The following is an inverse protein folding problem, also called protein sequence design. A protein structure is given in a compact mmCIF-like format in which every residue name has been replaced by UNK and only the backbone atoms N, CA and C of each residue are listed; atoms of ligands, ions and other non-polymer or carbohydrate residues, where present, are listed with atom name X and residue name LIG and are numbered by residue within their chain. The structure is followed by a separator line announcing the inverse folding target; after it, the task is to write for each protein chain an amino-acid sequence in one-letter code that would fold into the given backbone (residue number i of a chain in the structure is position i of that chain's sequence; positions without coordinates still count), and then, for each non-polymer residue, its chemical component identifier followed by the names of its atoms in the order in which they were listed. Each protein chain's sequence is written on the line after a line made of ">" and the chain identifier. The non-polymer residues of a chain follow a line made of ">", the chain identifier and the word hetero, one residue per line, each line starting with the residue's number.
data_IF_356142289357
#
_entry.id   IF_356142289357
#
_cell.length_a   1.000
_cell.length_b   1.000
_cell.length_c   1.000
_cell.angle_alpha   90.00
_cell.angle_beta   90.00
_cell.angle_gamma   90.00
#
_symmetry.space_group_name_H-M   'P 1'
#
loop_
_entity.id
_entity.type
_entity.pdbx_description
1 polymer ?
#
# COMPACT_ATOMS: atom_id res chain seq x y z
N UNK A 1 9.41 2.90 -6.26
CA UNK A 1 9.61 4.05 -6.86
C UNK A 1 10.16 5.15 -5.93
N UNK A 2 9.86 5.46 -4.79
CA UNK A 2 10.65 6.42 -3.42
C UNK A 2 12.53 5.78 -3.60
N UNK A 3 12.61 4.23 -3.38
CA UNK A 3 13.62 3.70 -3.37
C UNK A 3 14.22 3.76 -4.44
N UNK A 4 14.03 4.10 -5.94
CA UNK A 4 14.84 4.39 -6.54
C UNK A 4 14.92 6.04 -6.89
N UNK A 5 14.05 6.86 -6.27
CA UNK A 5 14.06 8.39 -6.42
C UNK A 5 15.35 8.38 -5.56
N UNK A 6 15.28 7.93 -4.29
CA UNK A 6 16.42 8.13 -3.11
C UNK A 6 17.65 7.91 -3.46
N UNK A 7 17.95 6.87 -4.47
CA UNK A 7 19.50 6.26 -5.02
C UNK A 7 19.99 7.36 -5.98
N UNK A 8 19.08 7.49 -7.00
CA UNK A 8 19.30 8.53 -8.02
C UNK A 8 19.51 9.87 -7.72
N UNK A 9 18.47 10.31 -6.58
CA UNK A 9 18.99 11.39 -6.05
C UNK A 9 20.17 11.93 -5.28
N UNK A 10 20.76 10.89 -4.65
CA UNK A 10 22.12 10.33 -4.32
C UNK A 10 23.43 10.29 -5.39
N UNK A 11 23.14 10.35 -6.67
CA UNK A 11 23.86 10.07 -7.49
C UNK A 11 24.23 9.04 -8.01
N UNK A 12 23.03 8.04 -7.41
CA UNK A 12 23.80 6.74 -8.09
C UNK A 12 22.70 6.43 -9.42
N UNK A 13 23.42 5.11 -9.77
CA UNK A 13 23.18 4.36 -11.21
C UNK A 13 21.97 3.57 -11.26
N UNK A 14 20.76 4.09 -11.25
CA UNK A 14 19.32 3.91 -10.69
C UNK A 14 18.71 3.19 -12.12
N UNK A 15 18.09 1.38 -12.06
CA UNK A 15 16.72 1.17 -12.64
C UNK A 15 16.00 0.78 -12.37
N UNK A 16 14.67 1.10 -12.59
CA UNK A 16 13.29 0.75 -11.96
C UNK A 16 13.05 -0.15 -12.94
N UNK A 17 12.55 -1.51 -12.32
CA UNK A 17 11.93 -2.30 -12.98
C UNK A 17 10.57 -2.66 -12.71
N UNK A 18 9.84 -2.58 -13.59
CA UNK A 18 8.03 -2.65 -13.18
C UNK A 18 7.47 -3.55 -14.41
N UNK A 19 6.59 -4.42 -13.59
CA UNK A 19 5.90 -5.63 -14.61
C UNK A 19 4.98 -4.82 -15.45
N UNK A 20 3.93 -3.78 -14.71
CA UNK A 20 3.12 -3.28 -15.65
C UNK A 20 3.48 -2.08 -16.85
N UNK A 21 2.57 -2.08 -17.41
CA UNK A 21 2.86 -1.09 -17.98
C UNK A 21 2.61 0.67 -17.62
N UNK A 22 2.75 0.82 -16.04
CA UNK A 22 2.53 2.11 -15.70
C UNK A 22 3.03 1.81 -14.26
N UNK A 23 3.95 2.99 -13.16
CA UNK A 23 4.06 2.74 -12.00
C UNK A 23 2.94 3.03 -10.69
N UNK A 24 3.92 2.83 -9.40
CA UNK A 24 2.38 3.27 -8.66
C UNK A 24 2.04 2.12 -7.56
N UNK A 25 1.61 0.61 -8.19
CA UNK A 25 1.27 -0.57 -8.00
C UNK A 25 -0.35 -0.21 -7.74
N UNK A 26 -0.65 -0.86 -6.39
CA UNK A 26 -1.93 -0.76 -5.76
C UNK A 26 -2.76 1.10 -5.50
N UNK A 27 -1.60 1.95 -5.87
CA UNK A 27 -2.11 3.58 -6.05
C UNK A 27 -2.76 4.05 -7.00
N UNK A 28 -2.38 3.21 -7.72
CA UNK A 28 -2.55 3.89 -9.33
C UNK A 28 -3.57 2.93 -10.05
N UNK A 29 -3.23 1.76 -9.97
CA UNK A 29 -3.61 0.64 -10.78
C UNK A 29 -4.84 -0.56 -9.44
N UNK A 30 -4.38 -0.37 -8.47
CA UNK A 30 -5.60 -0.94 -7.67
C UNK A 30 -6.66 -0.22 -6.73
N UNK A 31 -6.08 1.04 -7.40
CA UNK A 31 -7.53 2.18 -6.93
C UNK A 31 -7.26 2.70 -5.26
N UNK A 32 -6.29 1.95 -4.86
CA UNK A 32 -5.80 2.17 -2.98
C UNK A 32 -5.70 3.30 -2.82
N UNK A 33 -6.90 4.84 -2.99
CA UNK A 33 -6.39 5.79 -3.05
C UNK A 33 -6.01 6.71 -1.57
N UNK A 34 -6.57 5.93 -0.82
CA UNK A 34 -6.96 6.67 0.46
C UNK A 34 -5.19 6.69 0.96
N UNK A 35 -4.39 7.56 1.55
CA UNK A 35 -3.34 7.10 2.42
C UNK A 35 -3.57 7.05 3.79
N UNK A 36 -3.52 5.84 4.75
CA UNK A 36 -3.74 6.06 5.96
C UNK A 36 -2.98 6.78 6.35
N UNK A 37 -3.29 7.35 7.94
CA UNK A 37 -3.22 8.03 8.74
C UNK A 37 -1.43 7.75 9.22
N UNK A 38 -0.77 9.00 8.67
CA UNK A 38 0.56 9.58 8.49
C UNK A 38 1.22 10.44 9.21
N UNK A 39 0.03 11.14 10.11
CA UNK A 39 0.77 12.54 10.97
C UNK A 39 0.12 12.44 12.16
N UNK A 40 0.66 13.27 13.48
CA UNK A 40 0.23 13.11 14.69
C UNK A 40 0.21 14.80 14.86
N UNK A 41 -0.86 14.96 15.43
CA UNK A 41 -1.59 16.37 15.30
C UNK A 41 -1.50 16.94 14.16
N UNK A 42 -0.26 18.08 13.87
CA UNK A 42 0.36 18.97 13.12
C UNK A 42 1.24 18.11 12.39
N UNK A 43 2.10 17.18 12.77
CA UNK A 43 3.53 16.43 12.36
C UNK A 43 3.15 15.10 11.70
N UNK A 44 3.52 16.04 10.30
CA UNK A 44 3.86 14.94 9.36
C UNK A 44 5.07 14.08 9.97
N UNK A 45 4.84 12.63 10.12
CA UNK A 45 5.92 11.43 10.55
C UNK A 45 6.62 11.23 9.56
N UNK A 46 5.84 10.83 7.80
CA UNK A 46 6.78 10.37 6.57
C UNK A 46 7.11 11.77 5.93
N UNK A 47 8.45 12.08 5.58
CA UNK A 47 9.21 13.29 5.23
C UNK A 47 9.60 12.74 3.95
N UNK A 48 10.13 13.92 3.73
CA UNK A 48 11.36 13.67 1.99
C UNK A 48 10.44 13.76 1.09
N UNK A 49 10.90 12.35 0.00
CA UNK A 49 10.21 12.11 -1.12
C UNK A 49 8.61 12.10 -0.98
N UNK A 50 8.31 11.68 -0.01
CA UNK A 50 6.61 11.09 -0.39
C UNK A 50 5.88 12.09 0.16
N UNK A 51 6.76 13.37 1.45
CA UNK A 51 6.11 14.45 1.13
C UNK A 51 6.14 15.48 0.26
N UNK A 52 7.38 15.32 -0.64
CA UNK A 52 7.21 16.47 -1.86
C UNK A 52 6.16 15.65 -3.27
N UNK A 53 6.11 14.55 -2.60
CA UNK A 53 4.83 13.91 -3.84
C UNK A 53 3.25 14.29 -3.25
N UNK A 54 2.87 14.28 -2.05
CA UNK A 54 1.84 15.05 -1.43
C UNK A 54 1.80 16.30 -1.82
N UNK A 55 2.99 17.19 -1.86
CA UNK A 55 2.90 18.88 -2.04
C UNK A 55 2.88 19.11 -3.67
N UNK A 56 2.87 17.94 -4.71
CA UNK A 56 3.04 18.20 -6.16
C UNK A 56 1.38 17.51 -6.09
N UNK A 57 0.57 16.69 -5.64
CA UNK A 57 -0.39 15.98 -5.93
C UNK A 57 -1.54 17.56 -5.49
N UNK A 58 -1.21 18.23 -4.25
CA UNK A 58 -1.85 19.76 -3.85
C UNK A 58 -1.93 20.56 -4.99
N UNK A 59 -0.57 20.62 -5.27
CA UNK A 59 -0.71 21.68 -6.39
C UNK A 59 -1.51 21.55 -7.79
N UNK A 60 -1.60 20.38 -8.11
CA UNK A 60 -2.57 19.71 -9.34
C UNK A 60 -3.95 19.52 -8.52
N UNK A 61 -4.42 19.68 -7.59
CA UNK A 61 -5.90 19.40 -6.96
C UNK A 61 -6.13 17.52 -7.04
N UNK A 62 -4.89 16.97 -6.61
CA UNK A 62 -5.02 15.67 -6.92
C UNK A 62 -4.60 14.95 -5.78
N UNK A 63 -5.02 15.55 -4.66
CA UNK A 63 -5.24 14.78 -3.20
C UNK A 63 -6.55 16.16 -2.81
N UNK A 64 -7.42 15.06 -2.14
CA UNK A 64 -7.87 15.78 -1.12
C UNK A 64 -8.04 15.36 0.15
N UNK A 65 -7.57 16.05 1.31
CA UNK A 65 -7.63 15.65 2.66
C UNK A 65 -6.53 14.40 2.32
N UNK A 66 -6.91 12.83 2.73
CA UNK A 66 -5.45 11.98 2.16
C UNK A 66 -5.85 11.22 1.33
N UNK A 67 -6.96 11.42 0.01
CA UNK A 67 -6.84 10.44 -0.85
C UNK A 67 -6.91 11.29 -2.00
N UNK A 68 -6.17 10.21 -2.96
CA UNK A 68 -5.66 11.04 -4.07
C UNK A 68 -6.19 10.42 -5.17
N UNK A 69 -6.26 11.26 -6.43
CA UNK A 69 -6.29 10.54 -7.64
C UNK A 69 -5.59 10.07 -8.73
N UNK A 70 -5.65 8.78 -8.66
CA UNK A 70 -4.78 7.87 -9.44
C UNK A 70 -4.08 8.36 -10.54
N UNK A 71 -4.87 8.78 -11.43
CA UNK A 71 -4.29 9.19 -12.83
C UNK A 71 -3.08 10.48 -12.59
N UNK A 72 -3.36 11.89 -11.35
CA UNK A 72 -3.01 12.31 -11.66
C UNK A 72 -1.21 12.24 -10.46
N UNK A 73 -1.72 11.12 -9.43
CA UNK A 73 -0.62 10.46 -9.04
C UNK A 73 0.57 9.96 -10.02
N UNK A 74 -0.07 8.84 -11.22
CA UNK A 74 0.79 8.81 -12.32
C UNK A 74 1.28 9.52 -13.03
N UNK A 75 1.12 10.56 -12.92
CA UNK A 75 1.57 11.79 -13.99
C UNK A 75 2.87 12.30 -12.85
N UNK A 76 2.85 12.44 -12.03
CA UNK A 76 3.57 13.31 -10.88
C UNK A 76 4.99 12.22 -10.48
N UNK A 77 4.59 11.12 -9.98
CA UNK A 77 5.32 10.18 -10.44
C UNK A 77 6.33 10.01 -11.75
N UNK A 78 5.45 9.51 -12.93
CA UNK A 78 6.84 9.99 -13.89
C UNK A 78 7.43 11.11 -14.10
N UNK A 79 6.76 12.07 -13.86
CA UNK A 79 7.71 13.44 -13.22
C UNK A 79 9.15 13.67 -12.99
N UNK A 80 8.64 12.83 -11.38
CA UNK A 80 9.67 13.03 -10.56
C UNK A 80 10.65 11.41 -10.91
N UNK A 81 10.29 10.61 -11.63
CA UNK A 81 11.29 9.61 -12.47
C UNK A 81 12.15 10.24 -13.19
N UNK A 82 11.65 10.71 -14.28
CA UNK A 82 12.42 11.62 -15.39
C UNK A 82 13.45 13.12 -14.84
N UNK A 83 12.76 13.46 -13.85
CA UNK A 83 13.58 14.65 -12.99
C UNK A 83 14.69 14.13 -11.76
N UNK A 84 14.40 12.75 -11.62
CA UNK A 84 15.84 12.20 -11.21
C UNK A 84 16.41 11.58 -11.90
N UNK A 85 16.24 10.93 -13.25
CA UNK A 85 16.99 10.46 -13.72
C UNK A 85 16.84 8.79 -13.78
N UNK A 86 16.04 8.26 -13.25
CA UNK A 86 15.95 6.73 -13.02
C UNK A 86 15.52 6.49 -14.43
N UNK A 87 16.78 5.17 -14.53
CA UNK A 87 15.82 4.05 -15.82
C UNK A 87 14.97 3.67 -15.61
N UNK A 88 14.07 3.68 -16.55
CA UNK A 88 12.32 2.82 -16.47
C UNK A 88 12.28 1.76 -17.17
N UNK A 89 12.25 0.32 -16.43
CA UNK A 89 12.05 -0.59 -17.41
C UNK A 89 10.46 -1.27 -17.05
N UNK A 90 9.85 -0.92 -17.89
CA UNK A 90 7.99 -0.92 -17.80
C UNK A 90 7.72 -2.26 -18.81
N UNK A 91 6.46 -3.06 -18.83
CA UNK A 91 6.10 -4.59 -18.65
C UNK A 91 7.26 -5.32 -18.55
N UNK A 92 8.17 -5.49 -17.54
CA UNK A 92 9.39 -6.21 -17.74
C UNK A 92 9.24 -6.92 -15.93
N UNK A 93 9.74 -7.91 -15.98
CA UNK A 93 9.25 -9.20 -14.83
C UNK A 93 10.39 -9.96 -14.71
N UNK A 94 10.69 -10.05 -13.19
CA UNK A 94 11.85 -11.09 -12.69
C UNK A 94 12.05 -12.31 -12.93
N UNK A 95 12.07 -13.07 -13.68
CA UNK A 95 11.90 -14.56 -13.56
C UNK A 95 12.53 -15.25 -12.58
N UNK A 96 14.34 -14.89 -12.57
CA UNK A 96 15.23 -15.81 -11.93
C UNK A 96 16.31 -14.98 -10.62
N UNK A 97 17.07 -15.30 -10.15
CA UNK A 97 17.59 -14.52 -9.23
C UNK A 97 19.17 -15.37 -9.08
N UNK A 98 20.23 -15.36 -10.01
CA UNK A 98 21.54 -15.56 -9.82
C UNK A 98 22.59 -15.07 -8.11
N UNK A 99 22.76 -16.05 -7.61
CA UNK A 99 23.49 -15.91 -6.64
C UNK A 99 24.66 -16.30 -6.38
N UNK A 100 25.69 -15.91 -5.61
CA UNK A 100 27.16 -16.42 -5.44
C UNK A 100 27.57 -16.10 -3.97
N UNK A 101 27.16 -17.24 -3.40
CA UNK A 101 27.56 -16.64 -1.83
C UNK A 101 26.43 -16.15 -0.97
N UNK A 102 27.24 -15.17 -0.69
CA UNK A 102 26.09 -14.07 0.32
C UNK A 102 25.54 -13.06 -0.53
N UNK A 103 25.50 -13.49 -1.79
CA UNK A 103 25.01 -12.08 -2.54
C UNK A 103 24.12 -12.62 -3.88
N UNK A 104 23.64 -11.78 -4.66
CA UNK A 104 22.69 -11.63 -5.88
C UNK A 104 23.85 -10.96 -6.95
N UNK A 105 24.03 -12.28 -7.86
CA UNK A 105 24.84 -11.76 -8.25
C UNK A 105 23.83 -11.20 -9.69
N UNK A 106 22.97 -11.08 -10.07
CA UNK A 106 22.37 -10.79 -11.24
C UNK A 106 20.56 -11.24 -10.82
N UNK A 107 20.34 -10.55 -11.63
CA UNK A 107 18.20 -10.65 -11.88
C UNK A 107 18.48 -10.69 -13.61
N UNK A 108 17.78 -12.21 -13.67
CA UNK A 108 17.31 -12.50 -14.84
C UNK A 108 15.53 -12.20 -15.46
N UNK A 109 15.62 -11.25 -16.07
CA UNK A 109 14.48 -10.51 -16.11
C UNK A 109 13.81 -10.62 -17.56
N UNK A 110 12.55 -10.50 -17.98
CA UNK A 110 11.85 -10.88 -19.52
C UNK A 110 10.69 -9.74 -19.64
N UNK A 111 10.62 -9.39 -20.56
CA UNK A 111 9.82 -8.36 -21.24
C UNK A 111 9.16 -8.83 -21.88
N UNK A 112 7.93 -8.16 -22.15
CA UNK A 112 6.26 -8.62 -22.92
C UNK A 112 6.43 -8.66 -23.94
N UNK A 113 7.77 -8.52 -24.73
CA UNK A 113 8.11 -8.88 -26.18
C UNK A 113 9.26 -10.37 -26.10
N UNK A 114 9.49 -10.77 -25.05
CA UNK A 114 9.11 -12.18 -25.04
C UNK A 114 11.07 -12.29 -24.80
N UNK A 115 11.67 -11.07 -24.69
CA UNK A 115 13.12 -10.92 -24.22
C UNK A 115 13.40 -10.86 -23.21
N UNK A 116 14.69 -11.93 -22.95
CA UNK A 116 15.35 -11.99 -21.85
C UNK A 116 16.73 -11.55 -21.54
N UNK A 117 17.08 -10.97 -20.48
CA UNK A 117 18.05 -10.91 -20.29
C UNK A 117 18.52 -10.69 -18.59
N UNK A 118 19.92 -10.51 -18.51
CA UNK A 118 20.50 -10.34 -17.12
C UNK A 118 20.40 -8.78 -16.61
N UNK A 119 20.32 -8.97 -15.71
CA UNK A 119 20.78 -7.45 -14.65
C UNK A 119 21.64 -7.64 -13.50
N UNK A 120 22.91 -7.00 -13.65
CA UNK A 120 23.77 -7.09 -12.77
C UNK A 120 24.00 -5.78 -12.08
N UNK A 121 24.10 -6.14 -11.01
CA UNK A 121 23.79 -4.18 -9.84
C UNK A 121 24.73 -4.53 -8.81
N UNK A 122 25.78 -4.06 -7.72
CA UNK A 122 26.09 -3.51 -7.05
C UNK A 122 24.83 -4.05 -5.45
N UNK A 123 23.53 -3.48 -5.54
CA UNK A 123 22.24 -3.92 -4.95
C UNK A 123 21.28 -4.15 -5.62
N UNK A 124 20.14 -4.78 -4.99
CA UNK A 124 18.76 -5.35 -5.22
C UNK A 124 17.64 -4.99 -4.50
N UNK A 125 16.90 -4.26 -4.96
CA UNK A 125 16.03 -3.45 -4.04
C UNK A 125 14.33 -4.89 -4.39
N UNK A 126 13.80 -5.52 -3.60
CA UNK A 126 12.79 -5.70 -3.51
C UNK A 126 11.60 -5.27 -3.24
N UNK A 127 11.24 -4.49 -4.41
CA UNK A 127 10.08 -3.94 -4.03
C UNK A 127 8.34 -3.97 -4.28
N UNK A 128 8.78 -5.50 -4.95
CA UNK A 128 7.59 -6.10 -5.50
C UNK A 128 6.10 -6.12 -5.01
N UNK A 129 6.05 -5.60 -3.77
CA UNK A 129 5.11 -6.10 -2.93
C UNK A 129 4.77 -7.48 -2.61
N UNK A 130 4.85 -8.82 -3.42
CA UNK A 130 5.15 -9.96 -3.06
C UNK A 130 6.44 -10.54 -2.49
N UNK A 131 7.46 -9.88 -2.38
CA UNK A 131 8.84 -10.88 -1.84
C UNK A 131 9.14 -11.45 -2.90
N UNK A 132 9.36 -11.19 -4.47
CA UNK A 132 9.51 -12.24 -5.58
C UNK A 132 10.90 -12.59 -6.06
N UNK A 133 11.71 -11.23 -5.45
CA UNK A 133 12.74 -11.12 -5.79
C UNK A 133 13.76 -12.21 -4.65
N UNK A 134 13.60 -11.71 -3.29
CA UNK A 134 13.83 -12.74 -1.90
C UNK A 134 13.35 -13.69 -2.34
N UNK A 135 11.63 -14.65 -2.47
CA UNK A 135 11.40 -15.66 -2.84
C UNK A 135 12.30 -16.53 -4.06
N UNK A 136 12.48 -16.05 -4.98
CA UNK A 136 13.50 -16.53 -6.20
C UNK A 136 14.87 -16.76 -5.91
N UNK A 137 15.26 -16.04 -5.06
CA UNK A 137 17.25 -15.76 -4.41
C UNK A 137 17.15 -17.41 -3.54
N UNK A 138 15.68 -17.82 -2.94
CA UNK A 138 15.94 -18.66 -1.76
C UNK A 138 15.98 -18.09 -0.76
N UNK A 139 15.79 -16.82 -0.39
CA UNK A 139 15.99 -16.23 0.94
C UNK A 139 14.40 -16.69 1.39
N UNK A 140 14.62 -17.05 2.80
CA UNK A 140 13.33 -17.32 3.64
C UNK A 140 12.01 -16.44 3.49
N UNK A 141 10.85 -17.01 3.29
CA UNK A 141 9.74 -16.03 3.31
C UNK A 141 8.91 -16.87 4.49
N UNK A 142 7.55 -15.80 5.05
CA UNK A 142 6.59 -15.97 6.00
C UNK A 142 5.50 -15.79 4.90
N UNK A 143 4.33 -16.49 5.06
CA UNK A 143 3.30 -16.99 4.22
C UNK A 143 2.07 -16.69 5.26
N UNK A 144 0.87 -15.47 4.97
CA UNK A 144 -0.23 -15.82 5.88
C UNK A 144 0.13 -15.87 7.42
N UNK A 145 -1.07 -16.05 8.34
CA UNK A 145 -1.16 -16.16 9.55
C UNK A 145 -0.20 -17.64 10.23
N UNK A 146 -0.95 -17.79 11.28
CA UNK A 146 -0.40 -19.48 11.95
C UNK A 146 -0.93 -20.12 11.03
N UNK A 147 -1.97 -20.18 10.45
CA UNK A 147 -2.85 -21.25 9.33
C UNK A 147 -2.30 -21.32 7.74
N UNK A 148 -1.28 -20.20 7.52
CA UNK A 148 -1.26 -20.07 5.99
C UNK A 148 -1.88 -19.44 5.46
N UNK A 149 -2.97 -18.21 5.94
CA UNK A 149 -4.15 -17.81 5.78
C UNK A 149 -3.88 -16.55 5.49
N UNK A 150 -3.95 -15.64 3.90
CA UNK A 150 -3.46 -14.62 3.75
C UNK A 150 -4.72 -13.26 4.20
N UNK A 151 -4.65 -11.98 4.01
CA UNK A 151 -5.47 -11.60 4.32
C UNK A 151 -6.21 -11.47 2.99
N UNK A 152 -7.47 -11.25 3.76
CA UNK A 152 -8.76 -11.09 2.32
C UNK A 152 -7.96 -9.91 0.60
N UNK A 153 -8.08 -10.56 -0.31
CA UNK A 153 -8.50 -9.46 -1.30
C UNK A 153 -9.39 -8.62 -1.62
N UNK A 154 -9.02 -7.78 -2.19
CA UNK A 154 -10.60 -6.55 -2.89
C UNK A 154 -9.96 -5.96 -4.30
N UNK A 155 -11.74 -5.51 -4.68
CA UNK A 155 -11.24 -4.71 -6.08
C UNK A 155 -12.01 -3.14 -5.84
N UNK A 156 -11.15 -2.61 -5.43
CA UNK A 156 -11.30 -1.30 -5.35
C UNK A 156 -12.26 -0.43 -6.45
N UNK A 157 -13.05 0.06 -6.72
CA UNK A 157 -13.46 1.08 -7.68
C UNK A 157 -14.19 2.33 -7.37
N UNK A 158 -14.37 3.10 -8.37
CA UNK A 158 -14.68 4.44 -8.30
C UNK A 158 -15.82 4.84 -8.51
N UNK A 159 -16.52 5.37 -8.38
CA UNK A 159 -18.29 5.85 -8.67
C UNK A 159 -18.90 7.59 -8.85
N UNK A 160 -19.15 8.31 -9.72
CA UNK A 160 -19.31 9.32 -10.19
C UNK A 160 -20.54 10.08 -9.41
N UNK A 161 -20.67 11.60 -9.77
CA UNK A 161 -22.19 11.89 -9.82
C UNK A 161 -22.81 11.23 -8.50
N UNK A 162 -21.85 11.23 -7.57
CA UNK A 162 -22.96 11.26 -5.94
C UNK A 162 -23.14 12.37 -5.20
N UNK A 163 -24.41 12.81 -5.13
CA UNK A 163 -24.64 13.56 -4.21
C UNK A 163 -24.54 13.47 -2.51
N UNK A 164 -22.97 13.95 -2.45
CA UNK A 164 -23.07 14.57 -1.25
C UNK A 164 -23.91 14.90 0.12
N UNK A 165 -24.77 15.96 -0.59
CA UNK A 165 -25.67 16.71 0.39
C UNK A 165 -26.64 15.73 1.12
N UNK A 166 -27.26 14.47 -0.19
CA UNK A 166 -28.27 13.88 0.26
C UNK A 166 -27.42 12.66 0.97
N UNK A 167 -26.46 12.38 1.21
CA UNK A 167 -25.27 11.55 1.57
C UNK A 167 -25.44 12.06 3.25
N UNK A 168 -24.71 13.37 3.80
CA UNK A 168 -25.22 14.05 4.98
C UNK A 168 -26.29 13.65 5.54
N UNK A 169 -27.24 14.25 4.37
CA UNK A 169 -28.66 13.93 5.24
C UNK A 169 -29.01 12.83 5.67
N UNK A 170 -28.85 11.63 4.89
CA UNK A 170 -29.41 10.13 5.74
C UNK A 170 -28.47 9.66 6.66
N UNK A 171 -27.45 10.33 6.83
CA UNK A 171 -26.69 10.05 8.17
C UNK A 171 -27.02 10.73 9.37
N UNK A 172 -27.55 12.16 9.22
CA UNK A 172 -27.78 12.81 10.24
C UNK A 172 -28.97 12.33 10.61
N UNK A 173 -30.33 11.78 9.89
CA UNK A 173 -31.32 11.42 9.89
C UNK A 173 -31.27 10.06 10.97
N UNK A 174 -30.18 9.57 10.28
CA UNK A 174 -30.57 7.82 10.88
C UNK A 174 -28.68 7.49 11.08
N UNK A 175 -28.51 8.05 11.90
CA UNK A 175 -27.06 7.88 12.66
C UNK A 175 -26.93 6.47 12.80
N UNK A 176 -27.60 5.68 13.76
CA UNK A 176 -27.74 4.26 14.08
C UNK A 176 -27.75 3.16 12.66
N UNK A 177 -27.99 3.91 11.67
CA UNK A 177 -27.53 2.74 9.84
C UNK A 177 -26.10 2.79 9.96
N UNK A 178 -25.39 3.07 10.66
CA UNK A 178 -23.56 3.98 10.41
C UNK A 178 -23.01 3.45 11.41
N UNK A 179 -21.79 2.48 11.07
CA UNK A 179 -20.60 2.40 12.39
C UNK A 179 -20.56 4.03 12.99
N UNK A 180 -19.82 3.61 14.22
CA UNK A 180 -20.15 4.63 15.11
C UNK A 180 -18.91 5.92 14.88
N UNK A 181 -18.36 5.75 13.93
CA UNK A 181 -17.37 6.74 13.88
C UNK A 181 -17.50 7.54 12.38
N UNK A 182 -18.29 7.22 11.96
CA UNK A 182 -19.12 8.09 11.47
C UNK A 182 -20.27 9.02 11.84
N UNK A 183 -19.28 10.46 11.40
CA UNK A 183 -19.66 11.54 12.38
C UNK A 183 -20.66 12.09 10.90
N UNK A 184 -21.91 12.68 11.62
CA UNK A 184 -23.18 13.44 11.35
C UNK A 184 -22.82 15.02 10.98
N UNK A 185 -21.46 15.07 11.40
CA UNK A 185 -21.10 16.34 10.94
C UNK A 185 -19.82 16.54 10.09
N UNK A 186 -19.94 15.54 9.00
CA UNK A 186 -18.21 15.12 8.60
C UNK A 186 -18.34 16.10 7.35
N UNK A 187 -16.85 16.66 7.32
CA UNK A 187 -16.47 17.74 6.43
C UNK A 187 -15.76 17.19 5.32
N UNK A 188 -15.24 15.83 4.98
CA UNK A 188 -14.84 14.56 4.43
C UNK A 188 -15.65 13.45 4.06
N UNK A 189 -16.67 13.50 3.13
CA UNK A 189 -17.35 12.26 2.96
C UNK A 189 -16.43 10.95 3.32
N UNK A 190 -16.64 10.46 4.57
CA UNK A 190 -16.15 8.77 4.31
C UNK A 190 -16.89 8.09 5.48
N UNK A 191 -18.02 7.19 4.53
CA UNK A 191 -19.12 6.70 5.30
C UNK A 191 -18.85 5.30 4.82
N UNK A 192 -19.28 4.29 6.29
CA UNK A 192 -19.25 2.85 6.57
C UNK A 192 -20.88 2.48 6.90
N UNK A 193 -21.60 1.55 6.72
CA UNK A 193 -23.11 1.18 7.52
C UNK A 193 -24.04 0.75 6.07
N UNK A 194 -24.95 1.33 6.20
CA UNK A 194 -26.14 1.42 5.24
C UNK A 194 -26.76 -0.19 5.65
N UNK A 195 -26.59 -0.61 6.84
CA UNK A 195 -27.44 -1.94 7.47
C UNK A 195 -28.49 -1.97 6.83
N UNK A 196 -29.84 -1.25 7.43
CA UNK A 196 -30.93 -1.43 6.66
C UNK A 196 -31.15 -1.39 5.30
N UNK A 197 -30.75 -0.61 4.35
CA UNK A 197 -30.85 -0.93 3.20
C UNK A 197 -29.70 -1.97 2.38
N UNK A 198 -29.19 -2.57 3.07
CA UNK A 198 -28.40 -4.16 2.85
C UNK A 198 -29.25 -4.93 3.36
N UNK A 199 -29.69 -5.05 4.52
CA UNK A 199 -31.06 -5.85 5.20
C UNK A 199 -32.53 -6.20 3.50
N UNK A 200 -32.49 -4.85 3.23
CA UNK A 200 -33.54 -4.77 2.47
C UNK A 200 -33.37 -5.01 0.96
N UNK A 201 -32.12 -5.12 0.83
CA UNK A 201 -31.24 -5.36 -0.60
C UNK A 201 -31.14 -7.19 -0.56
N UNK A 202 -30.64 -8.20 0.54
CA UNK A 202 -31.03 -8.73 0.31
C UNK A 202 -32.40 -10.02 0.43
N UNK A 203 -32.90 -9.36 0.96
CA UNK A 203 -34.68 -9.97 0.64
C UNK A 203 -35.02 -10.25 -1.11
N UNK A 204 -34.43 -9.54 -1.95
CA UNK A 204 -34.29 -9.61 -3.20
C UNK A 204 -32.97 -10.26 -3.88
N UNK A 205 -31.88 -10.27 -3.35
CA UNK A 205 -30.76 -10.31 -3.56
C UNK A 205 -29.73 -11.35 -2.67
N UNK A 206 -30.00 -12.46 -2.15
CA UNK A 206 -29.59 -13.48 -0.69
C UNK A 206 -28.43 -13.42 -0.94
N UNK A 207 -27.45 -13.37 -1.87
CA UNK A 207 -26.48 -13.55 -2.28
C UNK A 207 -25.21 -11.68 -2.68
N UNK A 208 -26.22 -10.91 -2.07
CA UNK A 208 -25.09 -9.70 -2.28
C UNK A 208 -24.11 -9.86 -1.02
N UNK A 209 -22.73 -9.37 -1.58
CA UNK A 209 -21.76 -10.09 -0.96
C UNK A 209 -21.09 -8.94 -0.27
N UNK A 210 -21.67 -8.43 0.26
CA UNK A 210 -21.61 -6.89 1.55
C UNK A 210 -22.66 -7.29 2.80
N UNK A 211 -21.61 -6.78 3.77
CA UNK A 211 -22.33 -6.58 5.06
C UNK A 211 -22.60 -4.73 5.56
N UNK A 212 -21.44 -4.62 4.70
CA UNK A 212 -21.72 -2.86 5.13
C UNK A 212 -21.54 -2.24 3.54
N UNK A 213 -21.12 -0.95 3.48
CA UNK A 213 -20.78 -0.22 2.17
C UNK A 213 -20.28 0.74 2.76
N UNK A 214 -18.67 0.62 1.43
CA UNK A 214 -17.88 1.83 2.93
C UNK A 214 -16.60 2.49 1.14
N UNK A 215 -17.16 3.61 1.63
CA UNK A 215 -16.42 4.45 0.95
C UNK A 215 -16.02 5.85 1.34
N UNK A 216 -15.26 6.55 0.53
CA UNK A 216 -14.21 7.53 0.80
C UNK A 216 -14.37 9.00 -0.48
N UNK A 217 -13.96 9.69 -0.07
CA UNK A 217 -14.45 11.12 -1.16
C UNK A 217 -13.10 11.13 -1.62
N UNK A 218 -13.23 11.29 -3.08
CA UNK A 218 -11.99 11.45 -3.90
C UNK A 218 -11.73 13.35 -3.76
N UNK A 219 -10.68 13.37 -4.65
CA UNK A 219 -10.58 14.46 -5.29
C UNK A 219 -11.48 14.77 -6.60
N UNK A 220 -11.67 16.37 -6.64
CA UNK A 220 -12.86 16.19 -7.39
C UNK A 220 -14.36 16.26 -7.13
N UNK A 221 -15.14 16.73 -7.71
CA UNK A 221 -16.90 16.96 -7.30
C UNK A 221 -17.48 15.71 -7.27
N UNK A 222 -18.48 15.37 -6.68
CA UNK A 222 -19.35 13.82 -6.98
C UNK A 222 -18.21 12.90 -6.79
N UNK A 223 -17.55 12.25 -6.36
CA UNK A 223 -16.80 10.99 -6.81
C UNK A 223 -16.41 10.60 -5.19
N UNK A 224 -16.36 8.87 -5.02
CA UNK A 224 -15.94 8.29 -4.12
C UNK A 224 -15.22 7.27 -4.56
N UNK A 225 -14.47 6.78 -3.91
CA UNK A 225 -13.46 5.43 -4.09
C UNK A 225 -14.24 4.34 -2.90
N UNK A 226 -14.69 3.01 -3.53
CA UNK A 226 -15.11 1.91 -2.70
C UNK A 226 -14.38 1.00 -2.29
N UNK A 227 -14.20 0.83 -1.05
CA UNK A 227 -13.48 -0.31 -0.36
C UNK A 227 -14.23 -1.51 0.47
N UNK A 228 -14.92 -2.14 0.15
CA UNK A 228 -16.27 -2.84 0.68
C UNK A 228 -15.78 -4.49 0.79
N UNK A 229 -15.18 -5.10 -0.19
CA UNK A 229 -15.15 -6.33 -0.79
C UNK A 229 -14.03 -7.00 0.34
N UNK A 230 -14.19 -8.42 0.24
CA UNK A 230 -13.45 -9.10 0.87
C UNK A 230 -13.34 -10.53 0.45
N UNK A 231 -12.80 -10.36 -0.88
CA UNK A 231 -12.46 -11.83 -1.61
C UNK A 231 -11.51 -12.95 -1.25
N UNK A 232 -11.46 -14.00 -1.47
CA UNK A 232 -10.53 -15.31 -1.11
C UNK A 232 -9.33 -14.94 -0.80
N UNK A 233 -8.62 -15.90 0.21
CA UNK A 233 -7.46 -15.58 0.84
C UNK A 233 -6.14 -15.93 0.03
N UNK A 234 -6.37 -16.55 -1.10
CA UNK A 234 -5.14 -16.90 -1.33
C UNK A 234 -4.50 -15.69 -2.55
N UNK A 235 -3.32 -15.37 -2.15
CA UNK A 235 -2.63 -14.48 -2.72
C UNK A 235 -1.62 -14.83 -3.72
N UNK A 236 -1.11 -16.19 -3.43
CA UNK A 236 0.15 -16.73 -4.35
C UNK A 236 -0.15 -17.66 -5.12
N UNK A 237 -2.09 -18.11 -5.23
CA UNK A 237 -2.13 -19.40 -6.02
C UNK A 237 -2.89 -18.53 -7.25
N UNK A 238 -1.83 -18.50 -8.29
CA UNK A 238 -1.94 -17.75 -9.52
C UNK A 238 -3.91 -18.08 -9.89
N UNK A 239 -4.34 -19.35 -10.08
CA UNK A 239 -5.49 -19.89 -10.33
C UNK A 239 -6.63 -19.58 -9.69
N UNK A 240 -6.32 -19.32 -8.66
CA UNK A 240 -7.09 -18.72 -6.99
C UNK A 240 -7.37 -17.14 -7.21
N UNK A 241 -5.98 -16.65 -7.60
CA UNK A 241 -6.34 -15.32 -7.75
C UNK A 241 -6.62 -14.65 -8.75
N UNK A 242 -6.65 -15.69 -10.39
CA UNK A 242 -7.49 -15.12 -11.20
C UNK A 242 -8.91 -15.23 -11.60
N UNK A 243 -9.48 -16.87 -10.33
CA UNK A 243 -10.98 -17.03 -9.81
C UNK A 243 -11.02 -15.17 -9.04
N UNK A 244 -10.77 -15.30 -8.43
CA UNK A 244 -10.82 -14.12 -7.45
C UNK A 244 -11.33 -12.50 -7.92
N UNK A 245 -10.17 -12.61 -9.28
CA UNK A 245 -10.58 -11.73 -9.87
C UNK A 245 -11.80 -10.89 -10.79
N UNK A 246 -11.80 -12.32 -11.63
CA UNK A 246 -13.92 -12.38 -11.74
C UNK A 246 -14.47 -12.69 -11.50
N UNK A 247 -14.61 -12.93 -9.97
CA UNK A 247 -15.28 -12.98 -9.06
C UNK A 247 -15.72 -11.45 -8.59
N UNK A 248 -14.41 -10.95 -8.34
CA UNK A 248 -14.92 -9.78 -7.40
C UNK A 248 -15.11 -9.05 -8.58
N UNK A 249 -14.85 -8.36 -9.70
CA UNK A 249 -15.24 -7.97 -11.06
C UNK A 249 -16.73 -7.86 -11.31
N UNK A 250 -17.44 -9.37 -10.86
CA UNK A 250 -18.41 -9.15 -10.96
C UNK A 250 -19.47 -8.55 -9.73
N UNK A 251 -18.90 -9.03 -8.41
CA UNK A 251 -19.33 -8.21 -7.57
C UNK A 251 -19.33 -7.15 -7.24
N UNK A 252 -18.20 -5.61 -8.05
CA UNK A 252 -18.50 -4.63 -8.45
C UNK A 252 -19.57 -4.14 -8.64
N UNK A 253 -20.24 -4.85 -9.85
CA UNK A 253 -21.32 -4.52 -10.87
C UNK A 253 -22.61 -4.54 -10.00
N UNK A 254 -22.68 -5.55 -8.84
CA UNK A 254 -23.84 -6.30 -7.63
C UNK A 254 -23.82 -4.69 -6.87
N UNK A 255 -22.42 -4.26 -6.11
CA UNK A 255 -22.40 -3.86 -5.29
C UNK A 255 -23.22 -1.98 -5.54
N UNK A 256 -22.36 -1.65 -7.06
CA UNK A 256 -22.90 -0.61 -8.06
C UNK A 256 -24.42 -0.22 -7.99
N UNK A 257 -24.98 -1.55 -8.55
CA UNK A 257 -26.40 -1.54 -8.96
C UNK A 257 -26.98 -1.23 -7.21
N UNK A 258 -26.59 -2.21 -6.31
CA UNK A 258 -26.92 -2.05 -4.64
C UNK A 258 -26.84 -0.61 -4.42
N UNK A 259 -25.47 0.27 -4.51
CA UNK A 259 -25.91 1.59 -4.45
C UNK A 259 -26.61 2.60 -4.82
N UNK A 260 -26.68 2.39 -6.47
CA UNK A 260 -28.05 2.98 -7.50
C UNK A 260 -29.57 2.94 -7.08
N UNK A 261 -29.67 1.70 -6.26
CA UNK A 261 -31.27 1.39 -6.22
C UNK A 261 -31.38 1.93 -4.49
N UNK A 262 -30.89 1.45 -3.65
CA UNK A 262 -31.26 1.81 -2.23
C UNK A 262 -30.21 2.53 -1.69
N UNK A 263 -29.18 3.22 -1.93
CA UNK A 263 -28.45 4.11 -1.47
C UNK A 263 -28.51 5.62 -1.66
N UNK A 264 -29.24 6.19 -0.71
CA UNK A 264 -29.82 8.26 -1.05
C UNK A 264 -28.38 8.57 -1.44
N UNK A 265 -28.46 9.52 -2.53
CA UNK A 265 -27.15 10.22 -3.21
C UNK A 265 -26.66 9.24 -4.44
N UNK A 266 -27.16 8.15 -4.48
CA UNK A 266 -26.27 7.08 -5.52
C UNK A 266 -26.97 7.18 -6.53
N UNK A 267 -28.52 7.44 -6.78
CA UNK A 267 -29.59 7.35 -7.44
C UNK A 267 -28.97 7.60 -9.24
N UNK A 268 -28.12 9.03 -9.31
CA UNK A 268 -27.55 9.34 -10.79
C UNK A 268 -26.34 9.02 -10.94
N UNK A 269 -25.84 8.43 -9.80
CA UNK A 269 -24.13 7.88 -10.09
C UNK A 269 -24.02 7.21 -11.14
N UNK A 270 -22.55 7.04 -11.60
CA UNK A 270 -21.91 6.28 -12.98
C UNK A 270 -20.74 5.45 -12.36
N UNK A 271 -20.86 4.08 -12.49
CA UNK A 271 -19.70 3.63 -12.18
C UNK A 271 -18.03 4.41 -13.26
N UNK A 272 -17.59 4.65 -12.56
CA UNK A 272 -16.35 5.57 -13.12
C UNK A 272 -15.08 4.67 -13.49
N UNK A 273 -14.52 3.75 -12.66
CA UNK A 273 -13.10 3.07 -13.00
C UNK A 273 -13.62 1.57 -12.01
N UNK A 274 -13.11 0.56 -12.58
CA UNK A 274 -12.62 -0.42 -11.53
C UNK A 274 -11.18 -0.31 -11.23
N UNK A 275 -10.56 -1.65 -10.50
CA UNK A 275 -8.96 -1.36 -10.69
C UNK A 275 -8.95 -2.54 -11.73
N UNK A 276 -7.59 -2.00 -12.24
CA UNK A 276 -7.11 -3.42 -12.69
C UNK A 276 -6.07 -4.24 -12.46
N UNK A 277 -5.85 -3.80 -11.27
CA UNK A 277 -5.04 -4.86 -10.42
C UNK A 277 -5.91 -5.11 -9.10
N UNK A 278 -6.01 -6.35 -8.60
CA UNK A 278 -7.07 -6.77 -7.67
C UNK A 278 -5.49 -6.55 -6.32
N UNK A 279 -6.25 -5.77 -5.21
CA UNK A 279 -5.77 -5.33 -3.52
C UNK A 279 -5.78 -6.73 -3.31
N UNK A 280 -3.92 -6.72 -3.00
CA UNK A 280 -3.35 -7.85 -2.30
C UNK A 280 -2.61 -6.88 -0.71
N UNK A 281 -3.33 -7.50 0.38
CA UNK A 281 -3.39 -7.17 1.39
C UNK A 281 -1.68 -7.96 2.04
N UNK A 282 -1.37 -8.88 2.03
CA UNK A 282 -0.77 -9.78 2.08
C UNK A 282 -0.62 -10.97 1.42
N UNK A 283 1.31 -11.22 1.42
CA UNK A 283 1.80 -11.94 0.35
C UNK A 283 2.31 -12.74 1.15
N UNK A 284 3.94 -12.83 0.68
CA UNK A 284 5.27 -13.63 0.78
C UNK A 284 5.70 -11.98 1.48
N UNK A 285 5.90 -12.32 3.01
CA UNK A 285 6.87 -11.86 3.54
C UNK A 285 8.23 -12.23 4.17
N UNK A 286 9.36 -11.46 2.99
CA UNK A 286 10.32 -11.86 3.21
C UNK A 286 11.54 -11.95 4.25
N UNK A 287 12.48 -12.71 4.92
CA UNK A 287 13.12 -13.07 6.13
C UNK A 287 13.81 -11.41 6.35
N UNK A 288 14.54 -10.74 7.03
CA UNK A 288 15.23 -9.79 7.18
C UNK A 288 15.87 -10.16 8.76
N UNK A 289 16.85 -9.32 8.62
CA UNK A 289 17.88 -9.62 9.71
C UNK A 289 17.13 -9.27 11.29
N UNK A 290 15.96 -8.68 11.18
CA UNK A 290 14.80 -8.60 11.90
C UNK A 290 13.43 -8.57 11.36
N UNK A 291 12.45 -9.10 12.18
CA UNK A 291 11.24 -9.29 12.24
C UNK A 291 10.34 -8.93 13.04
N UNK A 292 10.27 -7.33 12.33
CA UNK A 292 8.89 -6.61 12.92
C UNK A 292 7.58 -7.06 13.25
N UNK A 293 7.02 -6.80 14.32
CA UNK A 293 6.57 -7.47 15.27
C UNK A 293 4.76 -6.77 15.47
N UNK A 294 4.19 -7.38 15.78
CA UNK A 294 2.42 -6.33 16.03
C UNK A 294 2.67 -6.33 18.01
N UNK A 295 3.67 -6.96 18.36
CA UNK A 295 4.16 -6.46 19.16
C UNK A 295 5.15 -5.17 19.77
N UNK A 296 6.06 -5.04 18.65
CA UNK A 296 6.67 -3.68 18.07
C UNK A 296 5.49 -2.74 18.05
N UNK A 297 4.69 -2.83 17.35
CA UNK A 297 3.25 -2.28 17.43
C UNK A 297 2.24 -1.65 18.46
N UNK A 298 2.33 -2.80 19.39
CA UNK A 298 1.63 -2.05 20.71
C UNK A 298 2.20 -1.79 21.61
N UNK A 299 3.60 -1.54 21.53
CA UNK A 299 4.42 -1.01 22.42
C UNK A 299 5.05 0.07 22.13
N UNK A 300 4.67 0.32 20.91
CA UNK A 300 5.26 1.55 20.36
C UNK A 300 6.44 2.03 20.16
N UNK A 301 7.87 0.63 19.66
CA UNK A 301 8.88 0.47 19.93
C UNK A 301 9.89 1.77 19.53
N UNK A 302 10.79 1.97 20.32
CA UNK A 302 11.11 3.08 19.22
C UNK A 302 12.70 1.80 18.54
N UNK A 303 13.64 2.12 17.95
CA UNK A 303 14.73 1.41 17.99
C UNK A 303 15.99 2.17 17.52
N UNK A 304 17.28 2.12 17.87
CA UNK A 304 18.62 2.76 17.46
C UNK A 304 18.38 2.95 16.18
N UNK A 305 18.01 1.97 15.09
CA UNK A 305 18.31 1.86 13.98
C UNK A 305 17.04 2.70 13.46
N UNK A 306 16.01 3.20 13.78
CA UNK A 306 14.59 3.21 13.61
C UNK A 306 14.93 4.12 12.31
N UNK A 307 14.24 4.12 11.27
CA UNK A 307 14.43 4.61 10.08
C UNK A 307 13.25 5.18 9.22
N UNK A 308 12.03 4.89 9.46
CA UNK A 308 10.53 5.13 9.57
C UNK A 308 9.62 5.15 10.92
N UNK A 309 8.87 6.31 10.79
CA UNK A 309 7.72 6.23 11.81
C UNK A 309 6.30 6.19 10.90
N UNK A 310 5.64 4.83 12.05
CA UNK A 310 4.13 4.68 11.40
C UNK A 310 3.26 4.99 12.89
N UNK A 311 2.30 5.19 12.93
CA UNK A 311 1.36 5.44 13.52
C UNK A 311 -0.07 4.67 12.99
N UNK A 312 -0.33 3.93 12.04
CA UNK A 312 -1.43 3.34 11.91
C UNK A 312 -1.39 1.96 12.55
N UNK A 313 -2.52 1.15 12.59
CA UNK A 313 -2.88 0.63 13.79
C UNK A 313 -2.77 -0.94 13.21
N UNK A 314 -2.83 -1.92 13.90
CA UNK A 314 -3.23 -2.82 13.43
C UNK A 314 -4.42 -3.57 12.81
N UNK A 315 -4.49 -4.18 11.41
CA UNK A 315 -5.64 -3.63 10.85
C UNK A 315 -5.92 -5.22 9.60
N UNK A 316 -6.27 -5.93 10.19
CA UNK A 316 -6.85 -7.79 9.69
C UNK A 316 -8.23 -7.74 9.14
N UNK A 317 -8.07 -7.98 7.85
CA UNK A 317 -9.03 -8.41 7.26
C UNK A 317 -9.25 -9.71 6.85
N UNK A 318 -10.34 -10.39 7.28
CA UNK A 318 -10.69 -11.60 7.20
C UNK A 318 -11.98 -11.83 6.92
N UNK A 319 -12.51 -13.03 6.25
CA UNK A 319 -13.69 -13.36 5.52
C UNK A 319 -14.30 -14.04 6.94
N UNK A 320 -14.01 -14.61 7.56
CA UNK A 320 -14.57 -15.44 8.90
C UNK A 320 -15.23 -14.99 10.06
N UNK A 321 -15.28 -13.68 10.66
CA UNK A 321 -15.35 -13.36 11.71
C UNK A 321 -16.53 -12.18 10.66
N UNK A 322 -17.55 -12.36 11.94
CA UNK A 322 -18.48 -10.81 11.98
C UNK A 322 -17.91 -10.14 13.19
N UNK A 323 -17.74 -8.88 12.69
CA UNK A 323 -16.18 -8.40 13.64
C UNK A 323 -16.66 -8.35 14.50
N UNK A 324 -16.56 -9.16 15.25
CA UNK A 324 -16.61 -8.57 16.70
C UNK A 324 -15.27 -7.33 17.26
N UNK A 325 -15.78 -6.31 17.15
CA UNK A 325 -14.62 -5.10 17.20
C UNK A 325 -13.59 -5.29 17.92
N UNK A 326 -13.74 -5.44 19.11
CA UNK A 326 -12.85 -5.66 20.26
C UNK A 326 -11.73 -6.36 20.11
N UNK A 327 -11.22 -7.09 19.42
CA UNK A 327 -10.24 -8.44 19.43
C UNK A 327 -9.40 -7.97 18.47
N UNK A 328 -9.56 -6.81 16.98
CA UNK A 328 -9.06 -6.99 15.78
C UNK A 328 -8.49 -5.70 15.28
N UNK A 329 -8.84 -4.73 15.84
CA UNK A 329 -7.96 -3.37 15.62
C UNK A 329 -7.52 -3.39 16.70
N UNK A 330 -5.93 -2.94 17.09
CA UNK A 330 -5.32 -2.50 17.50
C UNK A 330 -5.19 -0.57 16.93
N UNK A 331 -5.51 -0.17 17.51
CA UNK A 331 -5.55 1.49 17.48
C UNK A 331 -4.85 2.08 18.26
N UNK A 332 -3.60 2.80 17.54
CA UNK A 332 -2.27 3.47 18.82
C UNK A 332 -3.03 4.90 19.34
N UNK A 333 -2.45 5.15 20.43
CA UNK A 333 -2.63 5.64 21.31
C UNK A 333 -2.65 7.58 20.28
N UNK A 334 -3.12 8.23 21.15
CA UNK A 334 -3.48 9.32 20.10
C UNK A 334 -2.01 10.22 20.97
N UNK A 335 -1.00 10.49 20.21
CA UNK A 335 0.26 11.50 20.05
C UNK A 335 1.23 10.37 20.09
N UNK A 336 1.20 8.64 19.84
CA UNK A 336 2.42 7.85 19.85
C UNK A 336 2.64 7.43 18.56
N UNK A 337 3.90 6.63 17.94
CA UNK A 337 4.17 6.43 16.80
C UNK A 337 5.31 5.10 17.31
N UNK A 338 4.93 4.52 16.51
CA UNK A 338 6.22 3.15 16.55
C UNK A 338 7.35 3.19 15.83
N UNK A 339 8.37 3.12 15.10
CA UNK A 339 9.32 3.17 14.43
C UNK A 339 9.90 1.34 13.44
N UNK A 340 10.08 1.46 12.13
CA UNK A 340 10.56 0.83 11.61
C UNK A 340 12.12 0.45 11.54
N UNK A 341 12.72 -0.38 12.12
CA UNK A 341 14.11 -0.58 12.26
C UNK A 341 14.59 -0.82 11.03
N UNK A 342 15.78 -0.49 10.13
CA UNK A 342 16.79 -0.41 8.94
C UNK A 342 16.95 -2.47 8.69
N UNK A 343 17.10 -2.96 9.95
CA UNK A 343 17.45 -4.66 10.29
C UNK A 343 16.20 -5.17 9.62
N UNK A 344 14.99 -4.49 9.44
CA UNK A 344 13.82 -5.78 9.05
C UNK A 344 13.57 -4.90 7.57
N UNK A 345 14.71 -4.00 7.03
CA UNK A 345 15.06 -3.84 5.58
C UNK A 345 15.91 -4.64 4.69
N UNK A 346 16.39 -4.88 5.43
CA UNK A 346 17.89 -6.26 5.03
C UNK A 346 17.65 -7.49 5.11
N UNK A 347 17.86 -7.86 3.96
CA UNK A 347 17.75 -9.69 3.78
C UNK A 347 18.46 -10.45 4.90
N UNK A 348 18.17 -11.38 5.67
CA UNK A 348 19.06 -12.38 6.53
C UNK A 348 20.22 -13.17 6.01
N UNK A 349 19.94 -12.95 4.49
CA UNK A 349 20.48 -13.75 3.81
C UNK A 349 21.97 -13.63 2.57
N UNK A 350 21.01 -12.47 2.09
CA UNK A 350 22.58 -11.55 1.27
C UNK A 350 22.11 -10.41 1.54
N UNK A 351 23.95 -9.59 1.23
CA UNK A 351 24.37 -8.85 2.11
C UNK A 351 24.03 -7.62 1.24
N UNK A 352 23.79 -7.29 -0.39
CA UNK A 352 23.02 -6.98 -1.10
C UNK A 352 21.16 -7.17 -1.53
N UNK A 353 20.90 -7.54 -0.97
CA UNK A 353 19.45 -7.47 -1.34
C UNK A 353 18.80 -6.93 0.38
N UNK A 354 18.26 -5.70 -0.47
CA UNK A 354 17.01 -4.92 0.49
C UNK A 354 15.62 -5.25 0.38
N UNK A 355 14.57 -4.98 0.82
CA UNK A 355 13.00 -5.33 1.40
C UNK A 355 12.83 -4.00 1.44
N UNK A 356 11.69 -3.91 0.58
CA UNK A 356 10.34 -2.59 0.93
C UNK A 356 9.22 -2.93 0.87
N UNK A 357 8.30 -2.20 1.31
CA UNK A 357 6.58 -1.77 1.32
C UNK A 357 6.28 -3.10 2.07
N UNK A 358 5.04 -3.66 1.46
CA UNK A 358 4.29 -5.29 1.99
C UNK A 358 5.10 -6.25 2.07
N UNK A 359 6.04 -6.28 1.60
CA UNK A 359 6.92 -7.71 1.21
C UNK A 359 7.77 -7.41 2.50
N UNK A 360 7.90 -6.56 2.88
CA UNK A 360 9.47 -6.17 4.38
C UNK A 360 9.33 -7.42 5.72
N UNK A 361 10.36 -7.64 6.16
CA UNK A 361 10.57 -8.58 7.28
C UNK A 361 9.70 -8.03 8.60
N UNK A 362 8.51 -8.83 8.44
CA UNK A 362 7.69 -8.85 9.72
C UNK A 362 6.97 -9.82 10.15
N UNK A 363 6.19 -10.19 10.91
CA UNK A 363 5.04 -10.86 11.37
C UNK A 363 3.67 -10.31 10.80
N UNK A 364 2.66 -11.10 10.86
CA UNK A 364 1.64 -10.56 9.97
C UNK A 364 0.81 -9.79 10.34
N UNK A 365 0.40 -9.55 11.83
CA UNK A 365 -0.05 -8.50 12.68
C UNK A 365 0.79 -6.93 12.44
N UNK A 366 2.61 -7.04 12.49
CA UNK A 366 2.83 -6.00 12.31
C UNK A 366 3.39 -5.31 11.04
N UNK A 367 3.47 -6.60 9.30
CA UNK A 367 2.53 -6.65 8.52
C UNK A 367 1.15 -5.77 8.39
N UNK A 368 0.31 -5.70 8.85
CA UNK A 368 -1.33 -4.95 8.63
C UNK A 368 -1.16 -3.68 8.84
N UNK A 369 0.08 -3.01 10.48
CA UNK A 369 0.22 -2.10 10.58
C UNK A 369 0.99 -1.19 9.24
N UNK A 370 2.36 -1.69 9.10
CA UNK A 370 3.34 -1.10 8.59
C UNK A 370 2.74 -1.11 7.17
N UNK A 371 2.04 -1.54 7.00
CA UNK A 371 2.18 -1.77 4.97
C UNK A 371 1.34 -0.82 4.01
N UNK A 372 0.74 0.14 4.88
CA UNK A 372 -0.01 1.44 4.49
C UNK A 372 0.98 2.50 3.67
N UNK A 373 0.52 2.71 2.32
CA UNK A 373 1.25 3.35 1.38
C UNK A 373 2.54 4.48 2.42
N UNK A 374 2.05 5.42 2.76
CA UNK A 374 3.24 6.21 3.65
C UNK A 374 4.28 5.75 4.15
N UNK A 375 3.92 4.68 5.43
CA UNK A 375 5.01 4.15 5.58
C UNK A 375 6.03 2.80 4.45
N UNK A 376 5.63 2.52 3.56
CA UNK A 376 6.45 1.71 2.77
C UNK A 376 7.06 3.07 1.38
N UNK A 377 6.15 4.14 1.43
CA UNK A 377 7.04 4.99 0.76
C UNK A 377 8.37 5.40 1.90
N UNK A 378 8.40 5.74 2.99
CA UNK A 378 9.55 5.64 4.22
C UNK A 378 10.01 4.81 4.26
N UNK A 379 10.05 3.60 4.07
CA UNK A 379 11.32 2.13 4.14
C UNK A 379 11.56 2.65 3.05
N UNK A 380 10.95 2.70 1.55
CA UNK A 380 11.19 3.25 0.35
C UNK A 380 12.82 4.11 0.13
N UNK A 381 12.46 5.08 0.26
CA UNK A 381 13.34 6.04 0.52
C UNK A 381 14.45 6.13 1.87
N UNK A 382 14.39 5.52 2.47
CA UNK A 382 15.43 5.01 3.56
C UNK A 382 16.23 4.53 3.11
N UNK A 383 15.83 3.01 2.34
CA UNK A 383 16.62 2.26 1.78
C UNK A 383 17.74 2.74 0.94
N UNK A 384 16.78 3.44 -0.22
CA UNK A 384 17.61 4.34 -1.35
C UNK A 384 18.93 4.76 -0.90
N UNK A 385 18.19 5.87 0.06
CA UNK A 385 19.61 6.68 0.92
C UNK A 385 20.99 5.64 1.67
N UNK A 386 20.14 4.67 2.37
CA UNK A 386 21.15 4.11 3.09
C UNK A 386 22.03 2.97 2.04
N UNK A 387 21.62 2.47 0.90
CA UNK A 387 22.26 2.24 -0.18
C UNK A 387 23.65 3.16 -0.38
N UNK A 388 23.63 4.65 -0.86
CA UNK A 388 24.51 5.37 -1.44
C UNK A 388 25.48 5.29 -0.19
N UNK A 389 24.81 5.54 1.01
CA UNK A 389 25.49 5.74 2.32
C UNK A 389 26.61 4.47 2.32
N UNK A 390 26.46 3.38 2.32
CA UNK A 390 27.05 1.87 2.75
C UNK A 390 28.44 2.20 1.42
N UNK A 391 27.58 2.58 0.33
CA UNK A 391 28.46 2.61 -1.24
C UNK A 391 29.59 3.67 -0.87
N UNK A 392 28.90 4.91 -0.19
CA UNK A 392 30.20 5.96 -0.09
C UNK A 392 31.12 5.66 0.73
N UNK A 393 30.72 4.86 2.30
CA UNK A 393 31.06 5.15 3.30
C UNK A 393 32.17 3.37 3.38
N UNK A 394 32.01 3.05 1.85
CA UNK A 394 32.24 1.56 2.13
C UNK A 394 32.64 0.95 3.41
N UNK A 395 31.26 0.37 3.90
CA UNK A 395 30.77 -0.26 4.91
C UNK A 395 29.58 -1.29 4.39
N UNK A 396 29.30 -2.22 5.53
CA UNK A 396 28.12 -2.74 5.20
C UNK A 396 26.62 -2.21 5.39
N UNK A 397 25.37 -2.27 4.89
CA UNK A 397 23.86 -1.61 5.10
C UNK A 397 23.90 -1.63 6.74
N UNK A 398 24.15 -2.54 7.68
CA UNK A 398 23.73 -2.41 8.93
C UNK A 398 24.93 -1.14 9.84
N UNK A 399 25.59 -1.07 9.27
CA UNK A 399 27.01 0.28 10.26
C UNK A 399 26.09 0.92 9.15
N UNK A 400 25.47 1.66 8.75
CA UNK A 400 24.58 3.28 8.16
C UNK A 400 23.84 3.41 9.07
N UNK A 401 24.14 4.51 9.49
CA UNK A 401 23.65 5.33 11.19
C UNK A 401 21.91 6.03 10.65
N UNK A 402 20.59 6.03 11.15
CA UNK A 402 19.65 6.67 11.55
C UNK A 402 19.53 8.25 11.05
N UNK A 403 20.98 8.51 12.01
CA UNK A 403 21.02 9.89 11.75
C UNK A 403 22.11 10.43 10.33
N UNK A 404 22.63 9.93 9.42
CA UNK A 404 23.18 9.86 8.03
C UNK A 404 22.14 9.98 7.26
N UNK A 405 21.08 8.88 7.63
CA UNK A 405 19.65 8.72 6.16
C UNK A 405 19.59 9.94 6.59
N UNK A 406 18.66 10.35 8.23
CA UNK A 406 18.06 11.22 8.11
C UNK A 406 18.22 13.12 7.38
N UNK A 407 20.02 12.76 7.98
CA UNK A 407 20.25 14.21 6.82
C UNK A 407 20.50 14.19 5.74
N UNK A 408 21.13 12.99 4.95
CA UNK A 408 20.60 12.49 3.53
C UNK A 408 19.56 13.37 3.02
N UNK A 409 18.42 12.13 3.54
CA UNK A 409 17.02 12.67 2.92
C UNK A 409 16.79 14.16 2.92
N UNK A 410 17.22 14.93 3.78
CA UNK A 410 16.92 16.49 3.67
C UNK A 410 17.24 17.00 2.65
N UNK A 411 19.33 16.30 2.46
CA UNK A 411 19.21 17.36 1.17
C UNK A 411 18.82 16.75 -0.34
N UNK A 412 18.24 16.39 -0.16
CA UNK A 412 17.53 15.34 -1.89
C UNK A 412 15.95 15.26 -1.77
N UNK A 413 15.76 16.20 -0.81
CA UNK A 413 14.17 16.31 -0.83
C UNK A 413 14.25 17.73 -0.97
N UNK A 414 13.04 18.20 -2.38
CA UNK A 414 13.11 19.39 -2.17
C UNK A 414 11.98 19.93 -0.86
N UNK A 415 11.94 20.31 -0.01
CA UNK A 415 10.93 20.34 0.76
C UNK A 415 11.15 22.30 0.83
#
# INVERSE_FOLDING_TARGET
>A
FHAAIAAARCGLKTLLIERSSTIGGLTTLGLVNPFMKYWLDEEILVKGIFYELTERLKRNNGIFYNTVDSELMKIEMMKMIKESKVELLLRTMVTDVKTTRDKISSLQVQSSNGEKFDIESDFFVDASGDGIVGYLSGNGCFVGDMNGNNQALTIMFTIGGVDFNRIIENVRRDPDNFFAWVSPNMEVISVAGYFKEIEEAKKEDPYLPIDHFFYVQMPGDNRVTVNTMNISKNAIDNLKLSRSVVDGTIMVDQIFNFAKKYVKGFEDSYLEKIASEIGIRESRRVKGIYVFSGEDVRNYRKFPDGVVKGCYGIDIHSETKKVDEKDKSFVPRYGDYYEIPLRSLISEKFANLTIVGRCFSSDFEGQSAARIQPTCAGMGQAIGTAIYLALKNNCPLTKVSREEIENQLLKISNN
#
